data_IF_652848629909
#
_entry.id   IF_652848629909
#
_cell.length_a   1.000
_cell.length_b   1.000
_cell.length_c   1.000
_cell.angle_alpha   90.00
_cell.angle_beta   90.00
_cell.angle_gamma   90.00
#
_symmetry.space_group_name_H-M   'P 1'
#
loop_
_entity.id
_entity.type
_entity.pdbx_description
1 polymer ?
#
# COMPACT_ATOMS: atom_id res chain seq x y z
N UNK A 1 -2.71 -9.40 -15.45
CA UNK A 1 -3.66 -10.57 -15.23
C UNK A 1 -2.57 -11.35 -13.79
N UNK A 2 -3.53 -11.85 -12.64
CA UNK A 2 -3.21 -11.79 -11.61
C UNK A 2 -1.64 -13.24 -11.73
N UNK A 3 -0.71 -13.59 -11.52
CA UNK A 3 0.11 -14.59 -11.25
C UNK A 3 0.28 -15.02 -9.97
N UNK A 4 -0.22 -16.10 -9.27
CA UNK A 4 0.05 -16.55 -8.20
C UNK A 4 1.79 -17.12 -8.09
N UNK A 5 2.71 -16.74 -7.11
CA UNK A 5 4.07 -16.58 -6.42
C UNK A 5 3.62 -17.83 -5.48
N UNK A 6 3.90 -18.74 -6.38
CA UNK A 6 4.00 -20.47 -5.72
C UNK A 6 4.88 -20.24 -4.52
N UNK A 7 6.10 -20.19 -4.64
CA UNK A 7 6.79 -19.99 -3.44
C UNK A 7 6.13 -19.02 -1.90
N UNK A 8 5.93 -17.74 -2.08
CA UNK A 8 5.57 -16.81 -1.21
C UNK A 8 4.33 -17.52 -0.64
N UNK A 9 3.33 -18.49 -1.77
CA UNK A 9 1.89 -18.98 -1.30
C UNK A 9 2.91 -20.48 0.14
N UNK A 10 4.15 -20.71 -0.57
CA UNK A 10 4.19 -21.99 0.52
C UNK A 10 5.22 -21.55 1.69
N UNK A 11 5.65 -20.54 1.48
CA UNK A 11 6.24 -19.26 2.70
C UNK A 11 5.35 -19.22 3.47
N UNK A 12 3.93 -18.49 2.85
CA UNK A 12 3.11 -18.32 3.76
C UNK A 12 2.10 -19.62 4.61
N UNK A 13 2.29 -20.56 4.34
CA UNK A 13 1.80 -22.52 4.51
C UNK A 13 3.00 -22.47 6.33
N UNK A 14 4.12 -22.60 5.75
CA UNK A 14 4.85 -22.69 6.82
C UNK A 14 5.40 -21.41 7.83
N UNK A 15 5.21 -20.31 7.77
CA UNK A 15 5.11 -19.22 8.87
C UNK A 15 3.56 -19.46 9.24
N UNK A 16 3.04 -20.05 8.73
CA UNK A 16 1.59 -19.91 9.59
C UNK A 16 1.39 -20.76 11.11
N UNK A 17 2.28 -21.59 10.60
CA UNK A 17 2.66 -23.05 11.87
C UNK A 17 3.24 -22.47 13.38
N UNK A 18 4.02 -20.83 12.33
CA UNK A 18 4.66 -20.08 14.07
C UNK A 18 3.75 -19.18 14.60
N UNK A 19 2.69 -18.96 13.92
CA UNK A 19 1.50 -18.07 14.33
C UNK A 19 2.39 -16.64 13.60
N UNK A 20 2.91 -16.55 12.85
CA UNK A 20 3.34 -15.13 12.01
C UNK A 20 2.70 -15.52 10.20
N UNK A 21 1.92 -14.99 9.84
CA UNK A 21 1.78 -15.29 8.34
C UNK A 21 2.11 -14.04 7.65
N UNK A 22 2.92 -14.42 6.51
CA UNK A 22 3.04 -13.27 5.58
C UNK A 22 2.95 -13.92 4.23
N UNK A 23 1.55 -13.41 3.85
CA UNK A 23 1.10 -14.07 3.02
C UNK A 23 1.59 -13.06 1.60
N UNK A 24 2.13 -13.78 0.68
CA UNK A 24 2.60 -13.46 -0.41
C UNK A 24 1.92 -14.19 -1.71
N UNK A 25 0.74 -14.08 -1.54
CA UNK A 25 -0.55 -15.19 -2.35
C UNK A 25 0.25 -14.75 -4.14
N UNK A 26 0.77 -13.45 -4.59
CA UNK A 26 0.96 -13.09 -5.93
C UNK A 26 1.30 -11.87 -6.57
N UNK A 27 1.39 -11.61 -7.93
CA UNK A 27 1.34 -10.09 -8.23
C UNK A 27 0.08 -10.04 -9.51
N UNK A 28 -0.15 -8.99 -9.45
CA UNK A 28 -1.12 -8.26 -10.73
C UNK A 28 0.09 -7.94 -11.57
N UNK A 29 0.19 -8.94 -12.71
CA UNK A 29 1.34 -7.92 -13.81
C UNK A 29 0.33 -7.20 -14.81
N UNK A 30 0.70 -6.36 -14.69
CA UNK A 30 0.46 -4.86 -15.65
C UNK A 30 0.92 -4.95 -16.96
N UNK A 31 0.80 -5.68 -17.93
CA UNK A 31 1.58 -5.43 -18.79
C UNK A 31 0.64 -4.54 -20.16
N UNK A 32 1.42 -3.52 -20.46
CA UNK A 32 0.97 -2.91 -21.17
C UNK A 32 -0.23 -3.01 -22.18
N UNK A 33 -1.49 -2.58 -22.75
CA UNK A 33 -2.44 -3.36 -23.33
C UNK A 33 -1.65 -2.43 -25.08
N UNK A 34 -1.12 -3.56 -25.55
CA UNK A 34 -0.39 -3.54 -26.94
C UNK A 34 -1.45 -2.82 -27.75
N UNK A 35 -1.50 -1.92 -27.96
CA UNK A 35 -2.49 -1.58 -28.64
C UNK A 35 -1.33 -1.28 -29.96
N UNK A 36 -1.10 -1.63 -31.51
CA UNK A 36 -0.77 -1.86 -32.40
C UNK A 36 -0.71 -0.57 -33.23
N UNK A 37 -0.83 0.71 -32.84
CA UNK A 37 -0.98 2.31 -33.15
C UNK A 37 -0.03 3.07 -32.62
N UNK A 38 0.15 3.15 -31.11
CA UNK A 38 0.85 3.77 -30.66
C UNK A 38 2.39 3.88 -30.35
N UNK A 39 3.45 4.89 -30.69
CA UNK A 39 4.33 4.47 -30.39
C UNK A 39 4.30 5.04 -28.56
N UNK A 40 5.15 4.01 -28.15
CA UNK A 40 5.00 4.21 -26.58
C UNK A 40 6.27 5.37 -26.38
N UNK A 41 5.33 5.97 -25.49
CA UNK A 41 5.56 7.46 -25.10
C UNK A 41 6.35 6.98 -23.57
N UNK A 42 7.47 6.93 -22.95
CA UNK A 42 8.45 6.03 -22.40
C UNK A 42 8.05 7.80 -20.79
N UNK A 43 7.67 8.76 -21.25
CA UNK A 43 7.13 9.53 -20.18
C UNK A 43 5.54 9.14 -19.94
N UNK A 44 4.90 9.02 -20.52
CA UNK A 44 3.68 8.45 -20.47
C UNK A 44 3.25 7.61 -19.07
N UNK A 45 4.16 6.44 -19.93
CA UNK A 45 4.11 5.57 -19.22
C UNK A 45 4.56 5.73 -17.61
N UNK A 46 5.65 6.30 -17.51
CA UNK A 46 6.43 6.70 -15.85
C UNK A 46 5.22 7.75 -15.32
N UNK A 47 4.40 8.48 -16.18
CA UNK A 47 3.46 9.06 -15.19
C UNK A 47 2.38 8.43 -14.90
N UNK A 48 1.83 7.45 -15.69
CA UNK A 48 0.67 6.24 -15.62
C UNK A 48 1.04 5.51 -14.10
N UNK A 49 2.38 5.17 -14.24
CA UNK A 49 2.99 4.32 -13.45
C UNK A 49 2.90 5.09 -12.08
N UNK A 50 3.59 6.44 -12.05
CA UNK A 50 3.30 7.04 -10.52
C UNK A 50 1.93 6.74 -10.19
N UNK A 51 0.80 7.64 -11.02
CA UNK A 51 -0.57 8.08 -10.42
C UNK A 51 -0.95 6.59 -10.44
N UNK A 52 -0.66 5.51 -10.87
CA UNK A 52 -1.21 4.53 -10.25
C UNK A 52 -0.40 3.67 -8.58
N UNK A 53 0.59 4.03 -8.68
CA UNK A 53 0.76 3.72 -7.70
C UNK A 53 1.08 4.71 -6.45
N UNK A 54 0.72 5.59 -6.53
CA UNK A 54 0.04 6.38 -5.63
C UNK A 54 -1.27 6.59 -4.95
N UNK A 55 -2.30 5.81 -6.09
CA UNK A 55 -3.67 5.81 -5.32
C UNK A 55 -3.72 4.70 -4.70
N UNK A 56 -2.73 4.25 -4.16
CA UNK A 56 -3.08 2.91 -2.87
C UNK A 56 -2.99 3.23 -2.15
N UNK A 57 -1.87 4.08 -1.84
CA UNK A 57 -1.18 4.75 0.02
C UNK A 57 -2.38 6.08 -0.19
N UNK A 58 -2.68 6.85 -1.11
CA UNK A 58 -3.74 7.54 -1.02
C UNK A 58 -5.08 7.33 -0.36
N UNK A 59 -5.48 6.20 -0.85
CA UNK A 59 -6.86 5.58 -0.55
C UNK A 59 -6.65 5.33 0.89
N UNK A 60 -5.62 4.57 1.47
CA UNK A 60 -5.18 4.09 2.64
C UNK A 60 -5.09 5.22 3.88
N UNK A 61 -4.49 5.93 3.44
CA UNK A 61 -4.37 7.54 4.31
C UNK A 61 -5.59 8.21 4.89
N UNK A 62 -6.43 8.44 3.57
CA UNK A 62 -7.81 8.82 3.90
C UNK A 62 -8.83 7.68 4.66
N UNK A 63 -8.57 6.38 4.54
CA UNK A 63 -9.30 5.93 4.62
C UNK A 63 -8.91 5.51 6.58
N UNK A 64 -7.64 5.56 6.82
CA UNK A 64 -6.96 5.96 8.37
C UNK A 64 -7.49 6.99 9.01
N UNK A 65 -7.14 8.70 8.22
CA UNK A 65 -7.76 9.52 8.99
C UNK A 65 -9.00 9.60 9.15
N UNK A 66 -10.05 9.44 8.39
CA UNK A 66 -11.41 8.83 8.13
C UNK A 66 -12.04 8.63 9.49
N UNK A 67 -11.39 7.19 9.81
CA UNK A 67 -11.54 6.10 10.86
C UNK A 67 -11.25 7.36 12.12
N UNK A 68 -9.92 7.70 12.01
CA UNK A 68 -9.19 7.88 13.67
C UNK A 68 -10.18 9.19 14.16
N UNK A 69 -10.53 10.04 13.20
CA UNK A 69 -11.71 10.97 13.52
C UNK A 69 -12.82 10.72 13.91
N UNK A 70 -13.71 9.40 13.62
CA UNK A 70 -14.65 8.23 13.58
C UNK A 70 -14.35 7.54 15.22
N UNK A 71 -13.04 7.68 16.09
CA UNK A 71 -13.07 7.14 17.33
C UNK A 71 -13.80 7.41 17.95
N UNK A 72 -13.97 9.17 17.97
CA UNK A 72 -14.89 9.91 18.96
C UNK A 72 -16.23 9.28 19.24
N UNK A 73 -16.64 8.54 18.26
CA UNK A 73 -17.91 7.48 18.51
C UNK A 73 -17.84 6.81 19.03
N UNK A 74 -17.89 6.44 20.72
CA UNK A 74 -17.68 5.51 21.59
C UNK A 74 -18.61 4.34 21.61
N UNK A 75 -19.58 4.44 20.64
CA UNK A 75 -20.03 2.92 20.47
C UNK A 75 -19.37 2.31 18.86
N UNK A 76 -18.72 2.62 17.85
CA UNK A 76 -18.30 2.47 17.02
C UNK A 76 -16.34 2.04 17.42
N UNK A 77 -15.76 2.70 18.70
CA UNK A 77 -14.89 2.83 18.30
C UNK A 77 -13.96 1.52 18.06
N UNK A 78 -14.27 0.55 18.56
CA UNK A 78 -13.57 -1.01 18.33
C UNK A 78 -13.13 -0.56 16.71
N UNK A 79 -14.54 -0.72 15.81
CA UNK A 79 -14.59 -1.05 14.91
C UNK A 79 -13.13 0.02 14.05
N UNK A 80 -13.39 1.34 13.72
CA UNK A 80 -12.83 2.23 13.50
C UNK A 80 -11.13 2.44 14.17
N UNK A 81 -11.27 1.87 15.36
CA UNK A 81 -10.01 1.43 15.24
C UNK A 81 -9.10 0.16 14.71
N UNK A 82 -9.98 -0.94 14.37
CA UNK A 82 -9.53 -1.69 13.76
C UNK A 82 -9.37 -1.18 11.84
N UNK A 83 -10.23 -0.52 11.82
CA UNK A 83 -10.05 -0.14 10.12
C UNK A 83 -9.01 1.18 10.05
N UNK A 84 -8.59 1.68 10.89
CA UNK A 84 -7.33 2.94 11.47
C UNK A 84 -6.16 2.42 11.50
N UNK A 85 -6.26 0.87 12.16
CA UNK A 85 -5.14 -0.11 12.33
C UNK A 85 -4.58 -0.42 10.69
N UNK A 86 -5.43 -0.88 10.23
CA UNK A 86 -5.06 -1.79 9.01
C UNK A 86 -4.56 -0.91 7.77
N UNK A 87 -5.50 0.34 7.67
CA UNK A 87 -5.39 0.92 6.87
C UNK A 87 -3.78 2.01 6.93
N UNK A 88 -3.55 2.36 8.21
CA UNK A 88 -2.56 3.23 8.65
C UNK A 88 -1.30 2.13 8.48
N UNK A 89 -1.47 0.84 8.76
CA UNK A 89 -0.14 -0.25 8.42
C UNK A 89 -0.18 -0.27 7.02
N UNK A 90 -1.09 -0.45 6.00
CA UNK A 90 -1.28 -0.68 4.46
C UNK A 90 -0.46 0.65 3.85
N UNK A 91 -0.96 2.04 4.48
CA UNK A 91 -0.16 2.99 4.08
C UNK A 91 1.58 3.49 4.03
N UNK A 92 2.01 2.56 5.39
CA UNK A 92 3.39 2.72 5.65
C UNK A 92 3.86 1.98 4.58
N UNK A 93 3.42 0.21 4.51
CA UNK A 93 4.25 -0.58 4.27
C UNK A 93 4.26 -0.40 2.94
N UNK A 94 3.16 0.24 1.97
CA UNK A 94 2.93 0.20 1.09
C UNK A 94 3.83 1.89 0.11
N UNK A 95 4.52 2.47 1.05
CA UNK A 95 5.04 3.93 0.98
C UNK A 95 6.78 3.01 1.08
N UNK A 96 7.24 2.03 1.36
CA UNK A 96 8.17 1.70 1.92
C UNK A 96 9.50 0.80 0.51
N UNK A 97 10.41 1.92 0.53
CA UNK A 97 11.40 2.21 -0.89
C UNK A 97 11.66 0.65 -1.63
N UNK A 98 11.23 -0.11 -1.41
CA UNK A 98 11.52 -1.53 -1.67
C UNK A 98 10.91 -1.79 -3.38
N UNK A 99 11.10 -2.91 -4.26
CA UNK A 99 11.31 -3.36 -5.13
C UNK A 99 9.68 -3.19 -5.50
N UNK A 100 9.10 -3.76 -4.76
CA UNK A 100 7.84 -4.88 -4.98
C UNK A 100 6.44 -3.63 -4.49
N UNK A 101 6.91 -2.83 -3.74
CA UNK A 101 5.96 -1.76 -2.93
C UNK A 101 5.88 -0.63 -4.03
N UNK A 102 4.74 -0.14 -3.89
CA UNK A 102 4.40 1.17 -4.68
C UNK A 102 5.47 2.48 -4.46
N UNK A 103 6.10 2.21 -2.75
CA UNK A 103 6.71 3.80 -2.50
C UNK A 103 7.80 3.84 -3.53
N UNK A 104 8.20 2.85 -4.43
CA UNK A 104 10.03 2.91 -5.10
C UNK A 104 9.23 3.68 -6.61
N UNK A 105 8.56 3.29 -6.45
CA UNK A 105 7.86 4.05 -8.10
C UNK A 105 7.68 4.96 -7.78
N UNK A 106 6.57 5.84 -6.68
CA UNK A 106 6.36 7.01 -6.58
C UNK A 106 7.56 7.72 -6.44
N UNK A 107 8.54 7.38 -5.28
CA UNK A 107 10.01 7.93 -5.25
C UNK A 107 10.75 8.23 -6.42
N UNK A 108 10.62 7.62 -7.22
CA UNK A 108 11.07 7.42 -8.76
C UNK A 108 10.57 8.69 -9.91
N UNK A 109 9.19 8.78 -9.05
CA UNK A 109 8.36 9.93 -10.12
C UNK A 109 8.26 10.53 -9.26
N UNK A 110 7.74 11.33 -7.78
CA UNK A 110 8.48 12.30 -7.49
C UNK A 110 8.90 12.07 -5.98
N UNK A 111 10.17 12.65 -5.64
CA UNK A 111 10.72 11.96 -4.67
C UNK A 111 10.20 13.15 -3.40
N UNK A 112 9.94 14.03 -3.55
CA UNK A 112 8.91 15.25 -2.57
C UNK A 112 7.62 14.09 -1.89
N UNK A 113 7.03 14.04 -3.09
CA UNK A 113 5.68 13.72 -2.71
C UNK A 113 5.79 12.23 -2.25
N UNK A 114 6.37 11.34 -2.43
CA UNK A 114 7.26 10.19 -1.50
C UNK A 114 7.13 10.52 -0.13
N UNK A 115 8.25 11.51 0.32
CA UNK A 115 8.42 11.65 1.64
C UNK A 115 7.36 12.39 2.29
N UNK A 116 6.51 13.02 1.93
CA UNK A 116 5.62 13.54 2.28
C UNK A 116 4.74 12.96 2.64
N UNK A 117 3.85 11.91 1.65
CA UNK A 117 3.36 10.54 2.25
C UNK A 117 3.77 9.47 2.94
N UNK A 118 5.17 9.05 3.15
CA UNK A 118 5.54 8.18 3.97
C UNK A 118 5.96 9.04 5.17
N UNK A 119 6.28 10.58 5.78
CA UNK A 119 6.07 10.74 6.54
C UNK A 119 4.76 10.88 7.22
N UNK A 120 3.55 11.29 6.54
CA UNK A 120 2.28 11.12 7.11
C UNK A 120 2.22 9.67 7.31
N UNK A 121 2.29 8.82 6.66
CA UNK A 121 1.78 7.44 7.12
C UNK A 121 2.86 7.03 8.38
N UNK A 122 4.03 7.26 8.47
CA UNK A 122 4.70 6.75 9.60
C UNK A 122 4.37 7.70 10.89
N UNK A 123 3.69 9.02 11.04
CA UNK A 123 3.46 8.77 11.64
C UNK A 123 2.43 8.71 12.73
N UNK A 124 1.28 8.35 11.40
CA UNK A 124 -0.04 7.51 11.40
C UNK A 124 -0.35 6.39 12.21
N UNK A 125 0.99 5.36 11.52
CA UNK A 125 1.55 4.21 12.00
C UNK A 125 2.37 3.69 12.94
N UNK A 126 3.18 4.91 13.72
CA UNK A 126 3.59 4.93 15.08
C UNK A 126 2.33 5.40 15.73
N UNK A 127 1.80 6.30 15.71
CA UNK A 127 1.02 7.06 16.58
C UNK A 127 -0.26 5.76 16.93
N UNK A 128 -0.81 4.67 16.25
CA UNK A 128 -1.57 3.40 16.62
C UNK A 128 -1.21 2.90 17.77
N UNK A 129 0.03 2.61 18.12
CA UNK A 129 0.88 2.37 19.09
C UNK A 129 0.38 3.19 20.28
N UNK A 130 -0.11 4.41 20.66
CA UNK A 130 -0.08 5.16 21.23
C UNK A 130 -1.66 4.70 21.98
N UNK A 131 -2.66 4.99 20.65
CA UNK A 131 -3.76 4.93 21.09
C UNK A 131 -4.47 3.34 21.13
N UNK A 132 -3.78 2.57 21.47
CA UNK A 132 -3.91 1.53 21.91
C UNK A 132 -3.57 0.89 23.61
#
# INVERSE_FOLDING_TARGET
CFKAWTLGLLIAIILSVTGIVIAAPGAVYIGPKMSWKFVIDRERLRRDEFYIALAGPLTNIVFATVSMILLMVKSLAITFGIVFTVNASLAFFNLLPLPMLDGLKIAKGNLIVWILLFLIASIMFFGMIILR
#
